data_IF_566365574966
#
_entry.id   IF_566365574966
#
_cell.length_a   1.000
_cell.length_b   1.000
_cell.length_c   1.000
_cell.angle_alpha   90.00
_cell.angle_beta   90.00
_cell.angle_gamma   90.00
#
_symmetry.space_group_name_H-M   'P 1'
#
loop_
_entity.id
_entity.type
_entity.pdbx_description
1 polymer ?
#
# COMPACT_ATOMS: atom_id res chain seq x y z
N UNK A 1 17.33 13.41 -3.01
CA UNK A 1 16.48 12.66 -3.23
C UNK A 1 15.45 13.04 -2.64
N UNK A 2 14.24 12.50 -2.59
CA UNK A 2 12.77 12.84 -1.37
C UNK A 2 13.37 12.04 -0.38
N UNK A 3 13.13 12.09 1.14
CA UNK A 3 13.20 11.72 2.17
C UNK A 3 12.01 10.88 2.13
N UNK A 4 11.88 9.82 1.64
CA UNK A 4 10.56 8.57 2.11
C UNK A 4 10.59 7.67 3.09
N UNK A 5 9.69 8.03 3.56
CA UNK A 5 9.48 7.07 5.17
C UNK A 5 9.66 5.81 4.88
N UNK A 6 9.59 4.97 5.74
CA UNK A 6 9.94 3.99 6.43
C UNK A 6 8.39 2.83 6.12
N UNK A 7 7.36 3.35 5.56
CA UNK A 7 6.02 2.80 5.32
C UNK A 7 6.07 3.11 3.53
N UNK A 8 6.77 4.03 3.54
CA UNK A 8 6.62 4.36 1.51
C UNK A 8 7.59 3.34 1.14
N UNK A 9 8.67 3.24 2.03
CA UNK A 9 9.59 2.09 1.42
C UNK A 9 9.47 0.86 1.64
N UNK A 10 8.57 0.29 2.82
CA UNK A 10 7.59 -1.00 2.45
C UNK A 10 6.72 -1.02 1.66
N UNK A 11 6.12 -0.06 1.03
CA UNK A 11 4.50 -0.22 0.09
C UNK A 11 5.54 -0.48 -1.43
N UNK A 12 6.88 0.18 -1.26
CA UNK A 12 7.20 0.08 -2.70
C UNK A 12 8.38 -1.28 -3.16
N UNK A 13 8.80 -1.48 -1.80
CA UNK A 13 9.16 -2.76 -1.45
C UNK A 13 8.59 -3.84 -1.64
N UNK A 14 7.56 -3.86 -1.31
CA UNK A 14 6.45 -5.33 -1.26
C UNK A 14 5.81 -5.64 -2.79
N UNK A 15 5.85 -4.65 -3.83
CA UNK A 15 5.29 -4.80 -5.38
C UNK A 15 5.34 -5.67 -5.83
N UNK A 16 4.20 -6.19 -6.22
CA UNK A 16 4.50 -7.50 -6.90
C UNK A 16 4.25 -8.82 -6.04
N UNK A 17 4.67 -8.65 -4.73
CA UNK A 17 4.56 -10.23 -3.87
C UNK A 17 2.74 -9.83 -3.52
N UNK A 18 2.62 -11.17 -2.44
CA UNK A 18 1.45 -10.79 -1.67
C UNK A 18 1.40 -10.98 -0.19
N UNK A 19 0.79 -9.63 0.07
CA UNK A 19 0.54 -8.98 1.06
C UNK A 19 -0.53 -8.95 1.91
N UNK A 20 -0.21 -8.95 3.25
CA UNK A 20 -1.29 -8.96 3.79
C UNK A 20 -1.72 -7.37 4.82
N UNK A 21 -2.60 -6.10 4.90
CA UNK A 21 -2.45 -4.70 4.87
C UNK A 21 -4.27 -4.96 5.95
N UNK A 22 -2.72 -4.22 7.31
CA UNK A 22 -3.67 -3.87 8.12
C UNK A 22 -3.84 -2.45 8.90
N UNK A 23 -5.06 -2.18 8.31
CA UNK A 23 -5.36 -0.46 8.60
C UNK A 23 -5.98 -0.24 10.14
N UNK A 24 -5.62 0.88 10.37
CA UNK A 24 -5.70 1.45 11.84
C UNK A 24 -7.18 1.73 11.78
N UNK A 25 -8.27 1.45 10.93
CA UNK A 25 -9.47 1.23 11.32
C UNK A 25 -9.61 -0.50 12.08
N UNK A 26 -9.00 -1.40 11.54
CA UNK A 26 -8.85 -2.83 11.85
C UNK A 26 -9.48 -3.50 10.84
N UNK A 27 -9.67 -2.93 9.44
CA UNK A 27 -10.33 -3.80 8.28
C UNK A 27 -8.56 -4.56 7.86
N UNK A 28 -8.69 -5.39 7.59
CA UNK A 28 -7.65 -6.31 6.69
C UNK A 28 -7.72 -6.78 5.48
N UNK A 29 -6.94 -6.37 4.60
CA UNK A 29 -6.52 -6.61 3.03
C UNK A 29 -5.72 -7.84 2.59
N UNK A 30 -5.86 -8.63 1.91
CA UNK A 30 -5.21 -9.92 1.56
C UNK A 30 -4.89 -9.70 0.02
N UNK A 31 -3.34 -9.68 -0.98
CA UNK A 31 -3.98 -9.60 -1.93
C UNK A 31 -2.27 -9.00 -2.31
N UNK A 32 -2.40 -8.85 -4.19
CA UNK A 32 -1.26 -8.87 -4.53
C UNK A 32 -0.87 -7.19 -4.49
N UNK A 33 -0.09 -6.89 -4.32
CA UNK A 33 0.40 -5.18 -4.17
C UNK A 33 1.31 -5.01 -5.81
N UNK A 34 -0.31 -4.35 -6.48
CA UNK A 34 -0.14 -4.35 -7.56
C UNK A 34 0.98 -3.17 -7.74
N UNK A 35 0.48 -1.76 -7.76
CA UNK A 35 0.62 -0.41 -7.77
C UNK A 35 1.53 0.05 -6.71
N UNK A 36 2.61 1.26 -6.16
CA UNK A 36 2.76 2.23 -5.12
C UNK A 36 2.84 3.58 -6.21
N UNK A 37 1.52 4.58 -6.04
CA UNK A 37 1.67 6.08 -6.46
C UNK A 37 3.03 6.57 -5.12
N UNK A 38 4.01 7.39 -5.36
CA UNK A 38 4.54 8.16 -4.20
C UNK A 38 3.85 9.55 -4.28
N UNK A 39 3.70 10.10 -3.24
CA UNK A 39 3.42 11.58 -2.86
C UNK A 39 4.24 12.64 -4.12
N UNK A 40 3.19 13.71 -4.77
CA UNK A 40 3.95 14.87 -5.67
C UNK A 40 4.51 15.85 -4.35
N UNK A 41 5.51 16.53 -4.89
CA UNK A 41 5.65 18.07 -3.78
C UNK A 41 4.33 19.21 -4.05
N UNK A 42 3.63 19.06 -5.04
CA UNK A 42 3.23 20.27 -5.16
C UNK A 42 1.45 19.62 -5.19
N UNK A 43 0.71 19.15 -4.57
CA UNK A 43 -0.34 18.41 -3.71
C UNK A 43 -0.27 18.10 -3.17
N UNK A 44 -1.64 17.77 -2.09
CA UNK A 44 -1.34 17.23 -0.85
C UNK A 44 -2.13 15.49 -1.26
N UNK A 45 -1.15 15.32 -1.80
CA UNK A 45 -1.34 13.63 -2.24
C UNK A 45 -0.69 13.05 -1.36
N UNK A 46 -1.00 12.18 -0.73
CA UNK A 46 -0.70 11.07 0.17
C UNK A 46 -0.09 9.38 -0.60
N UNK A 47 0.89 8.75 -0.16
CA UNK A 47 1.87 8.10 -0.93
C UNK A 47 0.36 6.51 -0.58
N UNK A 48 0.19 6.12 -2.05
CA UNK A 48 -0.91 4.88 -2.05
C UNK A 48 -0.18 3.58 -2.41
N UNK A 49 -0.90 2.25 -1.88
CA UNK A 49 -0.70 1.48 -2.98
C UNK A 49 -2.36 0.08 -3.25
N UNK A 50 -2.12 -0.15 -4.53
CA UNK A 50 -2.89 -0.52 -5.53
C UNK A 50 -3.05 -2.21 -4.76
N UNK A 51 -3.94 -2.58 -3.88
CA UNK A 51 -4.18 -4.13 -3.39
C UNK A 51 -5.05 -5.04 -4.53
N UNK A 52 -4.99 -5.92 -4.88
CA UNK A 52 -6.02 -6.75 -5.88
C UNK A 52 -6.10 -8.19 -4.95
N UNK A 53 -7.35 -8.13 -4.44
CA UNK A 53 -7.94 -8.92 -3.60
C UNK A 53 -8.15 -10.16 -4.25
N UNK A 54 -7.80 -11.43 -3.94
CA UNK A 54 -7.74 -13.12 -4.99
C UNK A 54 -9.58 -13.12 -5.23
N UNK A 55 -9.61 -13.37 -6.22
CA UNK A 55 -11.17 -13.47 -6.69
C UNK A 55 -11.80 -11.79 -6.98
N UNK A 56 -11.45 -10.86 -6.84
CA UNK A 56 -12.04 -9.54 -7.20
C UNK A 56 -11.47 -8.41 -8.52
N UNK A 57 -12.05 -8.19 -9.41
CA UNK A 57 -11.28 -7.87 -10.87
C UNK A 57 -11.21 -6.07 -10.22
N UNK A 58 -11.51 -5.85 -9.55
CA UNK A 58 -11.09 -4.38 -9.41
C UNK A 58 -9.81 -4.21 -7.79
N UNK A 59 -9.61 -3.42 -8.12
CA UNK A 59 -8.21 -2.82 -7.25
C UNK A 59 -8.52 -1.90 -5.64
N UNK A 60 -8.24 -1.97 -4.48
CA UNK A 60 -8.46 -1.54 -3.33
C UNK A 60 -7.37 -0.38 -2.88
N UNK A 61 -7.49 0.59 -3.79
CA UNK A 61 -6.30 1.36 -3.46
C UNK A 61 -6.48 1.69 -1.55
N UNK A 62 -4.62 2.14 -0.78
CA UNK A 62 -4.95 2.57 0.45
C UNK A 62 -3.73 3.17 0.88
N UNK A 63 -4.18 4.17 1.17
CA UNK A 63 -3.11 5.62 1.45
C UNK A 63 -2.34 5.05 2.87
N UNK A 64 -1.10 5.93 2.62
CA UNK A 64 -0.46 5.76 3.98
C UNK A 64 -0.91 5.98 5.46
N UNK A 65 -1.44 6.99 5.86
CA UNK A 65 -2.15 7.70 6.77
C UNK A 65 -3.23 6.31 7.32
N UNK A 66 -4.19 5.67 6.14
CA UNK A 66 -4.84 4.47 6.33
C UNK A 66 -4.19 3.05 7.38
N UNK A 67 -3.16 2.86 6.73
CA UNK A 67 -2.14 1.91 6.67
C UNK A 67 -1.15 1.79 8.21
N UNK A 68 -1.88 0.19 8.89
CA UNK A 68 -1.10 0.48 10.16
C UNK A 68 0.68 -0.48 9.78
N UNK A 69 -0.23 -1.41 9.04
CA UNK A 69 1.10 -2.24 9.14
C UNK A 69 1.04 -2.90 7.40
N UNK A 70 2.21 -3.51 6.84
CA UNK A 70 2.28 -4.31 5.86
C UNK A 70 3.26 -5.41 5.98
N UNK A 71 2.32 -6.84 5.94
CA UNK A 71 3.21 -7.46 5.90
C UNK A 71 3.49 -8.90 4.24
N UNK A 72 4.59 -9.06 4.15
CA UNK A 72 4.48 -10.06 3.21
C UNK A 72 4.27 -11.51 3.87
N UNK A 73 3.78 -12.14 2.93
CA UNK A 73 3.20 -13.78 3.29
C UNK A 73 3.07 -14.88 2.15
N UNK A 74 3.46 -14.33 1.21
CA UNK A 74 4.38 -15.24 -0.14
C UNK A 74 5.30 -14.27 -0.69
#
# INVERSE_FOLDING_TARGET
MAEITEMQEKMMGTSEKKIRVTCKDGKIFEGINEYFTQPLDNEPEVASICVQEEGCSYLTELTEPEIEKIEVIE
#
